data_IF_136302325418
#
_entry.id   IF_136302325418
#
_cell.length_a   1.000
_cell.length_b   1.000
_cell.length_c   1.000
_cell.angle_alpha   90.00
_cell.angle_beta   90.00
_cell.angle_gamma   90.00
#
_symmetry.space_group_name_H-M   'P 1'
#
loop_
_entity.id
_entity.type
_entity.pdbx_description
1 polymer ?
#
# COMPACT_ATOMS: atom_id res chain seq x y z
N UNK A 1 -8.80 16.63 -0.18
CA UNK A 1 -7.33 15.82 0.27
C UNK A 1 -7.73 14.86 1.27
N UNK A 2 -7.57 13.67 1.36
CA UNK A 2 -7.63 12.61 2.56
C UNK A 2 -6.41 12.89 3.46
N UNK A 3 -6.55 12.02 4.79
CA UNK A 3 -5.30 11.72 5.19
C UNK A 3 -5.01 9.86 4.77
N UNK A 4 -4.16 9.55 4.61
CA UNK A 4 -3.29 8.16 4.51
C UNK A 4 -2.09 7.56 5.21
N UNK A 5 -1.98 6.71 5.55
CA UNK A 5 -0.86 6.16 5.83
C UNK A 5 0.13 5.45 4.53
N UNK A 6 1.29 5.01 5.02
CA UNK A 6 2.54 4.78 4.18
C UNK A 6 3.31 3.77 4.53
N UNK A 7 3.50 2.92 3.52
CA UNK A 7 4.02 1.66 3.85
C UNK A 7 5.80 2.05 3.51
N UNK A 8 6.69 1.37 3.86
CA UNK A 8 8.02 1.89 3.44
C UNK A 8 8.24 0.19 2.99
N UNK A 9 9.30 1.01 2.04
CA UNK A 9 9.45 -0.57 1.19
C UNK A 9 10.90 -0.37 0.32
N UNK A 10 11.25 -1.24 -0.12
CA UNK A 10 12.28 -1.62 -1.17
C UNK A 10 12.11 -1.99 -2.24
N UNK A 11 12.17 -1.05 -3.61
CA UNK A 11 12.23 -1.90 -4.67
C UNK A 11 13.16 -1.74 -5.54
N UNK A 12 13.47 -2.88 -6.75
CA UNK A 12 14.26 -2.79 -7.82
C UNK A 12 13.66 -2.07 -8.70
N UNK A 13 14.49 -1.25 -9.32
CA UNK A 13 13.98 -0.25 -10.54
C UNK A 13 14.43 -1.67 -11.69
N UNK A 14 13.13 -1.66 -12.46
CA UNK A 14 13.07 -2.77 -13.62
C UNK A 14 14.60 -2.88 -14.99
N UNK A 15 14.81 -1.43 -14.85
CA UNK A 15 15.60 -0.81 -16.28
C UNK A 15 17.07 -1.01 -15.63
N UNK A 16 17.40 -0.45 -14.48
CA UNK A 16 18.78 -0.95 -14.16
C UNK A 16 19.06 -1.78 -12.95
N UNK A 17 18.05 -2.21 -12.64
CA UNK A 17 18.71 -2.68 -10.73
C UNK A 17 18.96 -2.39 -10.15
N UNK A 18 18.84 -1.19 -10.06
CA UNK A 18 19.34 -0.28 -8.80
C UNK A 18 18.09 -0.06 -7.57
N UNK A 19 18.57 -0.73 -6.40
CA UNK A 19 17.86 -1.12 -5.34
C UNK A 19 17.50 0.39 -4.25
N UNK A 20 16.78 0.83 -4.66
CA UNK A 20 15.73 2.01 -3.50
C UNK A 20 14.96 1.52 -2.71
N UNK A 21 14.62 2.91 -1.84
CA UNK A 21 13.67 2.92 -0.78
C UNK A 21 12.59 3.91 -1.31
N UNK A 22 11.26 3.05 -1.39
CA UNK A 22 9.68 3.74 -1.37
C UNK A 22 9.01 4.07 -0.41
N UNK A 23 7.73 4.33 -0.66
CA UNK A 23 7.01 4.76 0.13
C UNK A 23 5.40 4.61 -0.33
N UNK A 24 4.69 3.58 -0.47
CA UNK A 24 3.24 3.55 -0.87
C UNK A 24 2.46 4.41 0.16
N UNK A 25 1.48 4.76 -0.18
CA UNK A 25 0.10 5.43 0.19
C UNK A 25 -0.77 4.66 0.32
N UNK A 26 -1.62 4.37 1.19
CA UNK A 26 -2.66 3.97 1.39
C UNK A 26 -4.14 3.78 3.01
N UNK A 27 -5.29 3.60 2.05
CA UNK A 27 -5.70 3.58 3.05
C UNK A 27 -6.56 2.65 3.87
N UNK A 28 -5.89 2.47 5.01
CA UNK A 28 -6.26 0.97 5.69
C UNK A 28 -5.87 1.48 7.05
N UNK A 29 -6.57 0.88 8.40
CA UNK A 29 -6.70 0.98 9.42
C UNK A 29 -6.81 2.47 10.11
N UNK A 30 -6.49 3.62 10.92
CA UNK A 30 -6.58 4.66 11.52
C UNK A 30 -5.46 5.77 10.58
N UNK A 31 -6.23 6.38 9.43
CA UNK A 31 -5.26 7.20 8.50
C UNK A 31 -4.81 8.41 8.92
N UNK A 32 -3.68 8.33 10.03
CA UNK A 32 -2.66 9.77 10.20
C UNK A 32 -1.45 9.89 10.11
N UNK A 33 -1.00 9.19 8.84
CA UNK A 33 0.02 9.44 8.05
C UNK A 33 1.12 8.68 9.10
N UNK A 34 0.68 7.43 9.93
CA UNK A 34 1.59 6.91 10.05
C UNK A 34 2.68 5.87 9.23
N UNK A 35 3.82 5.78 9.40
CA UNK A 35 4.63 4.85 8.76
C UNK A 35 4.82 4.05 9.28
N UNK A 36 4.46 2.63 8.52
CA UNK A 36 4.63 1.18 8.47
C UNK A 36 5.81 0.58 7.55
N UNK A 37 6.42 -0.64 8.30
CA UNK A 37 6.90 -1.70 7.57
C UNK A 37 5.88 -3.09 7.13
N UNK A 38 6.60 -3.99 6.27
CA UNK A 38 6.28 -5.25 6.49
C UNK A 38 6.65 -5.67 7.88
N UNK A 39 5.54 -6.52 8.00
CA UNK A 39 5.85 -7.09 9.72
C UNK A 39 4.80 -5.99 11.20
N UNK A 40 4.59 -4.97 10.38
CA UNK A 40 4.29 -3.66 11.44
C UNK A 40 2.47 -4.28 12.00
N UNK A 41 1.69 -4.52 12.86
CA UNK A 41 0.59 -4.33 13.49
C UNK A 41 -0.18 -2.96 13.02
N UNK A 42 -1.15 -2.53 12.26
CA UNK A 42 -2.45 -1.96 11.88
C UNK A 42 -2.69 -1.05 13.37
N UNK A 43 -2.42 0.45 13.53
CA UNK A 43 -2.65 0.96 14.38
C UNK A 43 -4.12 1.30 14.35
N UNK A 44 -5.18 1.12 15.59
CA UNK A 44 -6.70 1.49 15.45
C UNK A 44 -6.80 2.75 16.23
N UNK A 45 -7.66 4.09 16.17
CA UNK A 45 -8.42 4.81 17.58
C UNK A 45 -8.67 6.37 17.00
N UNK A 46 -9.17 6.54 15.81
CA UNK A 46 -9.55 7.46 15.30
C UNK A 46 -10.76 7.80 14.48
N UNK A 47 -9.39 7.66 13.04
CA UNK A 47 -9.90 7.84 11.88
C UNK A 47 -10.12 6.77 10.82
N UNK A 48 -10.35 5.39 11.38
CA UNK A 48 -10.70 4.39 10.62
C UNK A 48 -10.97 4.25 9.62
N UNK A 49 -10.00 3.54 8.37
CA UNK A 49 -10.64 2.94 7.25
C UNK A 49 -10.40 1.13 7.11
N UNK A 50 -11.56 0.83 7.06
CA UNK A 50 -12.07 -0.82 7.25
C UNK A 50 -12.28 -1.25 8.98
N UNK A 51 -11.78 -2.50 9.45
CA UNK A 51 -12.35 -2.65 10.67
C UNK A 51 -11.44 -3.55 11.29
N UNK A 52 -10.82 -3.60 12.56
CA UNK A 52 -9.76 -4.28 12.97
C UNK A 52 -10.37 -5.97 13.11
N UNK A 53 -11.38 -6.47 13.15
CA UNK A 53 -12.24 -7.51 12.84
C UNK A 53 -11.30 -8.10 11.55
N UNK A 54 -11.06 -7.96 10.66
CA UNK A 54 -11.05 -8.32 8.93
C UNK A 54 -9.92 -9.35 9.23
N UNK A 55 -9.81 -10.54 9.04
CA UNK A 55 -8.96 -12.02 8.95
C UNK A 55 -7.80 -11.11 8.22
N UNK A 56 -8.60 -10.92 6.92
CA UNK A 56 -7.49 -11.16 5.77
C UNK A 56 -8.13 -9.70 4.65
N UNK A 57 -7.31 -8.93 4.08
CA UNK A 57 -8.01 -7.80 3.28
C UNK A 57 -6.39 -7.80 2.32
N UNK A 58 -6.88 -6.90 1.20
CA UNK A 58 -6.07 -6.51 0.15
C UNK A 58 -6.25 -5.08 0.25
N UNK A 59 -5.35 -4.17 0.52
CA UNK A 59 -5.67 -2.60 0.42
C UNK A 59 -5.22 -1.92 -0.67
N UNK A 60 -5.32 -1.04 -1.37
CA UNK A 60 -5.27 -0.57 -2.50
C UNK A 60 -3.94 0.47 -2.27
N UNK A 61 -2.94 0.52 -2.87
CA UNK A 61 -1.62 1.47 -2.69
C UNK A 61 -1.26 2.28 -4.10
N UNK A 62 -1.32 3.23 -3.85
CA UNK A 62 0.01 4.14 -4.70
C UNK A 62 1.60 4.81 -4.38
N UNK A 63 2.37 4.17 -4.81
CA UNK A 63 3.29 4.72 -4.39
C UNK A 63 3.96 6.31 -5.02
N UNK A 64 4.97 6.88 -4.01
CA UNK A 64 4.94 8.26 -4.15
C UNK A 64 6.18 9.03 -5.49
N UNK A 65 6.85 7.74 -6.01
CA UNK A 65 7.69 8.00 -7.31
C UNK A 65 7.42 6.80 -7.93
N UNK A 66 7.13 7.12 -9.07
CA UNK A 66 7.76 5.87 -10.41
C UNK A 66 8.84 6.12 -10.88
N UNK A 67 9.73 7.08 -10.40
CA UNK A 67 11.24 7.49 -10.88
C UNK A 67 12.28 6.75 -10.52
N UNK A 68 13.18 5.82 -11.15
CA UNK A 68 13.98 5.59 -9.95
C UNK A 68 15.48 6.87 -9.90
N UNK A 69 16.22 6.54 -8.95
CA UNK A 69 17.00 7.23 -8.16
C UNK A 69 18.47 7.70 -9.13
N UNK A 70 18.33 5.66 -10.06
CA UNK A 70 19.60 5.78 -10.38
C UNK A 70 19.70 6.15 -11.93
N UNK A 71 19.22 5.73 -12.64
CA UNK A 71 18.77 6.21 -13.86
C UNK A 71 17.49 6.89 -14.42
N UNK A 72 17.10 7.66 -13.53
CA UNK A 72 15.77 8.46 -13.82
C UNK A 72 14.96 7.99 -14.59
N UNK A 73 14.15 6.71 -14.69
CA UNK A 73 13.88 5.97 -15.62
C UNK A 73 12.29 5.84 -14.78
N UNK A 74 11.18 6.37 -15.68
CA UNK A 74 9.86 6.26 -14.94
C UNK A 74 8.75 5.43 -15.26
N UNK A 75 9.48 3.80 -15.13
CA UNK A 75 9.06 2.46 -15.63
C UNK A 75 8.98 2.05 -13.90
N UNK A 76 8.76 1.97 -12.95
CA UNK A 76 8.52 1.52 -11.29
C UNK A 76 6.84 1.41 -11.45
N UNK A 77 6.26 0.39 -10.85
CA UNK A 77 4.67 0.15 -11.47
C UNK A 77 4.47 1.05 -10.00
N UNK A 78 2.96 1.77 -9.63
CA UNK A 78 2.38 2.62 -9.59
C UNK A 78 1.71 2.52 -8.66
N UNK A 79 0.84 1.50 -9.04
CA UNK A 79 0.13 1.06 -8.04
C UNK A 79 0.80 -0.87 -7.49
N UNK A 80 -0.31 -1.11 -6.27
CA UNK A 80 0.11 -2.01 -5.42
C UNK A 80 -0.40 -2.35 -4.85
N UNK A 81 -0.65 -3.83 -4.67
CA UNK A 81 -1.65 -4.34 -3.55
C UNK A 81 -0.79 -4.93 -1.97
N UNK A 82 -1.39 -4.31 -1.18
CA UNK A 82 -1.00 -4.24 0.57
C UNK A 82 -1.42 -5.66 0.91
N UNK A 83 -0.87 -6.97 1.62
CA UNK A 83 -1.82 -7.90 1.80
C UNK A 83 -1.55 -7.54 3.24
N UNK A 84 -2.33 -7.39 4.29
CA UNK A 84 -2.88 -7.53 5.65
C UNK A 84 -3.85 -8.32 6.25
N UNK A 85 -3.18 -9.46 6.69
CA UNK A 85 -3.55 -10.50 7.82
C UNK A 85 -3.69 -10.25 8.79
N UNK A 86 -4.62 -10.49 10.07
CA UNK A 86 -5.06 -10.20 11.25
C UNK A 86 -3.98 -8.97 11.65
N UNK A 87 -4.50 -7.98 11.25
CA UNK A 87 -3.70 -6.24 11.44
C UNK A 87 -2.39 -6.50 11.51
N UNK A 88 -1.80 -7.49 10.96
CA UNK A 88 0.01 -7.37 10.60
C UNK A 88 -0.17 -7.21 8.96
N UNK A 89 0.85 -6.34 8.29
CA UNK A 89 1.35 -5.85 6.94
C UNK A 89 2.19 -7.12 6.58
N UNK A 90 1.68 -8.01 5.80
CA UNK A 90 2.72 -9.25 5.41
C UNK A 90 3.09 -9.35 4.57
N UNK A 91 2.58 -8.50 3.06
CA UNK A 91 3.11 -8.53 1.67
C UNK A 91 2.72 -7.17 1.07
N UNK A 92 3.33 -6.45 0.13
CA UNK A 92 3.67 -6.13 -1.17
C UNK A 92 3.79 -6.55 -2.09
N UNK A 93 3.21 -6.27 -3.30
CA UNK A 93 3.54 -6.40 -4.84
C UNK A 93 3.00 -5.64 -5.94
N UNK A 94 3.30 -5.10 -6.93
CA UNK A 94 2.40 -4.64 -7.90
C UNK A 94 1.00 -4.78 -7.88
N UNK A 95 0.30 -3.90 -8.54
CA UNK A 95 -1.71 -4.53 -8.33
C UNK A 95 -1.66 -5.36 -9.68
N UNK A 96 -2.88 -6.38 -9.33
CA UNK A 96 -2.14 -7.80 -10.56
C UNK A 96 -3.73 -7.13 -11.22
N UNK A 97 -4.80 -6.80 -10.53
CA UNK A 97 -6.23 -6.05 -11.17
C UNK A 97 -6.78 -4.67 -10.60
N UNK A 98 -7.02 -3.62 -11.85
CA UNK A 98 -7.39 -2.50 -11.28
C UNK A 98 -8.83 -3.35 -10.57
N UNK A 99 -9.96 -4.20 -11.27
CA UNK A 99 -11.51 -4.39 -11.57
C UNK A 99 -11.37 -4.68 -9.75
N UNK A 100 -10.66 -5.14 -9.17
CA UNK A 100 -10.89 -5.60 -7.50
C UNK A 100 -10.85 -4.45 -6.43
N UNK A 101 -10.98 -3.30 -7.46
CA UNK A 101 -10.77 -1.92 -6.65
C UNK A 101 -12.00 -1.13 -6.92
N UNK A 102 -12.44 -1.44 -8.33
CA UNK A 102 -13.66 -1.07 -9.11
C UNK A 102 -14.79 -0.65 -8.40
N UNK A 103 -15.17 -1.71 -7.24
CA UNK A 103 -16.55 -1.66 -6.54
C UNK A 103 -16.54 -0.60 -5.46
N UNK A 104 -17.55 0.18 -5.51
CA UNK A 104 -17.80 0.59 -4.33
C UNK A 104 -17.96 0.54 -2.88
N UNK A 105 -18.23 -0.78 -2.85
CA UNK A 105 -18.28 -1.49 -0.96
C UNK A 105 -17.33 -0.12 -0.19
N UNK A 106 -15.91 -0.54 -0.46
CA UNK A 106 -15.14 0.03 -0.11
C UNK A 106 -14.69 1.42 0.09
N UNK A 107 -15.26 2.08 -1.03
CA UNK A 107 -15.01 3.40 -1.54
C UNK A 107 -13.71 3.19 -2.64
N UNK A 108 -13.34 1.69 -2.94
CA UNK A 108 -12.21 1.46 -3.84
C UNK A 108 -10.84 1.20 -2.99
N UNK A 109 -10.88 1.09 -1.36
CA UNK A 109 -9.47 1.52 -0.88
C UNK A 109 -8.87 0.16 -0.35
N UNK A 110 -9.72 -0.90 -0.36
CA UNK A 110 -9.01 -1.98 0.17
C UNK A 110 -10.62 -3.31 -0.09
N UNK A 111 -10.39 -4.38 -0.56
CA UNK A 111 -11.01 -5.58 -0.87
C UNK A 111 -10.92 -6.95 0.52
N UNK A 112 -11.98 -7.63 1.09
CA UNK A 112 -11.85 -8.21 1.71
C UNK A 112 -11.80 -9.71 1.06
N UNK A 113 -10.43 -10.68 1.80
CA UNK A 113 -10.26 -11.86 0.91
C UNK A 113 -11.42 -13.03 1.74
#
# INVERSE_FOLDING_TARGET
>A
MGTFNRLRITIICPDCGGVQEAYIQYKFGSTWQYTYKIGDTITWGGNNHGKPELKKVKAYGIIESTTCIFCEKNNIPEEYDIVIENNIIQSVQPMDSYEDYMQEITGGNYLTL
#
